data_IF_604909699204
#
_entry.id   IF_604909699204
#
_cell.length_a   1.000
_cell.length_b   1.000
_cell.length_c   1.000
_cell.angle_alpha   90.00
_cell.angle_beta   90.00
_cell.angle_gamma   90.00
#
_symmetry.space_group_name_H-M   'P 1'
#
loop_
_entity.id
_entity.type
_entity.pdbx_description
1 polymer ?
#
# COMPACT_ATOMS: atom_id res chain seq x y z
N UNK A 1 46.48 -37.84 65.79
CA UNK A 1 46.48 -37.97 64.71
C UNK A 1 45.40 -38.09 63.94
N UNK A 2 45.33 -36.91 63.10
CA UNK A 2 44.47 -37.28 61.78
C UNK A 2 42.99 -37.39 62.00
N UNK A 3 42.45 -36.18 61.96
CA UNK A 3 40.75 -35.72 61.36
C UNK A 3 40.90 -36.40 60.11
N UNK A 4 41.37 -37.43 59.67
CA UNK A 4 41.52 -38.00 58.16
C UNK A 4 39.66 -38.78 57.59
N UNK A 5 39.21 -38.53 57.93
CA UNK A 5 37.49 -38.92 57.47
C UNK A 5 36.68 -38.07 57.58
N UNK A 6 36.77 -36.74 56.41
CA UNK A 6 35.95 -35.76 55.61
C UNK A 6 35.94 -35.45 54.50
N UNK A 7 36.13 -36.12 53.42
CA UNK A 7 36.37 -35.46 52.42
C UNK A 7 36.39 -36.22 51.27
N UNK A 8 35.75 -37.23 50.91
CA UNK A 8 35.03 -38.46 50.11
C UNK A 8 33.91 -37.89 49.26
N UNK A 9 33.46 -36.43 49.35
CA UNK A 9 32.88 -36.03 48.89
C UNK A 9 32.32 -34.69 48.17
N UNK A 10 33.71 -34.65 47.25
CA UNK A 10 33.28 -33.56 46.60
C UNK A 10 33.26 -33.77 44.65
N UNK A 11 32.13 -34.25 44.10
CA UNK A 11 32.81 -34.54 43.00
C UNK A 11 32.94 -33.04 41.81
N UNK A 12 33.82 -32.31 41.98
CA UNK A 12 33.96 -31.76 41.28
C UNK A 12 33.85 -32.15 39.55
N UNK A 13 32.72 -31.76 38.88
CA UNK A 13 32.44 -31.97 37.41
C UNK A 13 33.39 -30.69 36.89
N UNK A 14 33.97 -31.66 35.79
CA UNK A 14 34.76 -30.66 35.08
C UNK A 14 34.38 -29.54 34.38
N UNK A 15 34.34 -28.50 34.30
CA UNK A 15 34.02 -27.23 33.62
C UNK A 15 33.91 -27.43 31.81
N UNK A 16 34.66 -28.41 31.76
CA UNK A 16 34.59 -28.24 30.31
C UNK A 16 33.62 -29.16 29.06
N UNK A 17 32.16 -30.03 30.35
CA UNK A 17 31.72 -30.89 30.19
C UNK A 17 29.99 -29.80 30.09
N UNK A 18 30.29 -28.55 30.25
CA UNK A 18 29.26 -27.58 30.27
C UNK A 18 29.17 -26.77 29.19
N UNK A 19 29.71 -26.86 28.01
CA UNK A 19 29.34 -26.69 26.60
C UNK A 19 29.56 -27.74 25.76
N UNK A 20 28.68 -28.42 25.73
CA UNK A 20 28.53 -29.71 24.42
C UNK A 20 27.27 -29.06 23.99
N UNK A 21 27.04 -28.10 23.49
CA UNK A 21 25.62 -27.54 22.43
C UNK A 21 25.35 -28.75 21.85
N UNK A 22 24.32 -28.81 22.63
CA UNK A 22 23.11 -30.05 21.95
C UNK A 22 22.98 -30.18 20.54
N UNK A 23 23.26 -31.46 19.84
CA UNK A 23 22.91 -31.49 18.59
C UNK A 23 21.82 -31.20 18.36
N UNK A 24 20.67 -30.88 18.39
CA UNK A 24 19.24 -31.02 18.12
C UNK A 24 19.50 -28.65 17.73
N UNK A 25 20.47 -28.26 18.97
CA UNK A 25 20.51 -26.74 18.98
C UNK A 25 21.57 -26.34 17.86
N UNK A 26 22.55 -27.87 17.66
CA UNK A 26 23.92 -27.18 16.03
C UNK A 26 23.04 -27.30 15.08
N UNK A 27 22.16 -28.76 14.94
CA UNK A 27 21.64 -28.38 13.62
C UNK A 27 20.20 -27.61 13.51
N UNK A 28 19.51 -27.02 14.70
CA UNK A 28 18.60 -25.83 14.58
C UNK A 28 19.69 -24.28 14.21
N UNK A 29 20.34 -24.45 14.47
CA UNK A 29 21.44 -23.50 14.43
C UNK A 29 22.09 -23.09 12.57
N UNK A 30 22.47 -24.52 12.50
CA UNK A 30 22.43 -24.80 10.96
C UNK A 30 21.64 -24.58 10.52
N UNK A 31 20.78 -24.88 10.47
CA UNK A 31 19.54 -24.64 9.19
C UNK A 31 19.12 -23.16 9.89
N UNK A 32 18.85 -22.42 10.79
CA UNK A 32 18.74 -21.11 10.92
C UNK A 32 19.56 -20.62 10.08
N UNK A 33 20.80 -20.58 10.35
CA UNK A 33 21.91 -19.83 9.31
C UNK A 33 21.86 -20.08 7.53
N UNK A 34 21.20 -21.18 7.34
CA UNK A 34 20.85 -21.48 5.62
C UNK A 34 19.67 -21.07 5.08
N UNK A 35 18.69 -20.90 5.89
CA UNK A 35 17.55 -20.51 6.02
C UNK A 35 17.67 -18.67 5.78
N UNK A 36 18.77 -18.23 7.25
CA UNK A 36 18.97 -16.74 6.56
C UNK A 36 19.78 -16.58 5.47
N UNK A 37 20.47 -17.07 5.09
CA UNK A 37 21.49 -16.83 4.19
C UNK A 37 20.64 -16.84 2.60
N UNK A 38 19.92 -18.11 2.50
CA UNK A 38 18.95 -18.00 1.09
C UNK A 38 17.88 -17.37 1.29
N UNK A 39 17.29 -16.58 2.40
CA UNK A 39 16.31 -15.83 2.32
C UNK A 39 17.17 -13.99 1.97
N UNK A 40 18.58 -14.03 2.68
CA UNK A 40 19.46 -13.03 2.30
C UNK A 40 19.98 -12.74 0.99
N UNK A 41 20.10 -14.02 0.11
CA UNK A 41 20.31 -14.35 -1.47
C UNK A 41 18.87 -13.89 -1.79
N UNK A 42 18.21 -14.51 -1.76
CA UNK A 42 16.53 -13.96 -2.51
C UNK A 42 16.52 -12.40 -2.27
N UNK A 43 16.35 -11.66 -1.20
CA UNK A 43 16.61 -10.44 -0.82
C UNK A 43 17.41 -9.82 -1.59
N UNK A 44 18.74 -9.91 -1.29
CA UNK A 44 19.65 -9.47 -2.04
C UNK A 44 19.83 -9.44 -3.94
N UNK A 45 19.35 -10.65 -4.17
CA UNK A 45 18.43 -10.54 -5.60
C UNK A 45 17.67 -9.69 -6.41
N UNK A 46 16.31 -9.66 -5.52
CA UNK A 46 15.43 -8.58 -5.41
C UNK A 46 15.41 -6.95 -5.38
N UNK A 47 17.36 -6.78 -4.59
CA UNK A 47 17.51 -5.33 -3.92
C UNK A 47 18.38 -4.81 -5.44
N UNK A 48 19.56 -6.29 -5.99
CA UNK A 48 20.72 -5.65 -6.64
C UNK A 48 19.79 -5.80 -8.78
N UNK A 49 18.52 -6.32 -8.73
CA UNK A 49 17.88 -6.09 -9.70
C UNK A 49 16.85 -4.80 -9.48
N UNK A 50 17.34 -3.34 -10.01
CA UNK A 50 16.19 -1.94 -10.05
C UNK A 50 14.88 -2.65 -10.78
N UNK A 51 14.43 -2.77 -9.31
CA UNK A 51 12.99 -3.49 -9.70
C UNK A 51 11.86 -2.97 -10.40
N UNK A 52 11.51 -2.73 -11.96
CA UNK A 52 10.35 -2.93 -13.04
C UNK A 52 8.98 -2.80 -12.04
N UNK A 53 8.77 -3.58 -11.32
CA UNK A 53 7.50 -3.61 -10.52
C UNK A 53 7.62 -2.08 -9.61
N UNK A 54 8.67 -1.35 -9.18
CA UNK A 54 8.97 -0.49 -8.02
C UNK A 54 8.27 0.72 -9.30
N UNK A 55 9.49 0.94 -10.10
CA UNK A 55 9.07 1.84 -11.35
C UNK A 55 7.69 1.96 -12.02
N UNK A 56 7.33 0.59 -11.89
CA UNK A 56 5.50 0.48 -12.64
C UNK A 56 4.81 0.86 -11.42
N UNK A 57 4.75 0.87 -10.12
CA UNK A 57 4.47 1.49 -8.73
C UNK A 57 4.34 3.06 -9.15
N UNK A 58 5.40 3.42 -9.20
CA UNK A 58 5.79 4.68 -9.29
C UNK A 58 4.74 5.55 -10.83
N UNK A 59 5.27 4.82 -11.68
CA UNK A 59 4.79 5.23 -13.32
C UNK A 59 2.70 5.13 -13.08
N UNK A 60 2.78 4.09 -12.61
CA UNK A 60 0.89 3.90 -12.09
C UNK A 60 0.59 5.17 -11.28
N UNK A 61 1.36 5.55 -10.48
CA UNK A 61 1.00 6.48 -9.14
C UNK A 61 0.80 7.91 -9.70
N UNK A 62 2.37 8.07 -10.55
CA UNK A 62 2.45 9.05 -10.98
C UNK A 62 1.30 9.79 -12.37
N UNK A 63 0.93 8.59 -12.89
CA UNK A 63 -0.59 8.72 -13.93
C UNK A 63 -1.81 9.25 -13.25
N UNK A 64 -1.88 8.14 -12.32
CA UNK A 64 -2.98 8.29 -11.68
C UNK A 64 -3.51 9.40 -11.00
N UNK A 65 -2.41 10.30 -10.21
CA UNK A 65 -2.21 11.75 -10.27
C UNK A 65 -2.96 12.29 -10.81
N UNK A 66 -2.01 12.75 -12.42
CA UNK A 66 -2.33 13.37 -13.46
C UNK A 66 -3.61 13.16 -13.74
N UNK A 67 -4.40 11.37 -14.23
CA UNK A 67 -6.23 11.40 -14.27
C UNK A 67 -6.84 12.50 -13.30
N UNK A 68 -6.25 12.23 -11.98
CA UNK A 68 -7.40 12.92 -11.19
C UNK A 68 -7.09 14.15 -10.90
N UNK A 69 -5.96 14.77 -11.23
CA UNK A 69 -5.75 16.26 -11.47
C UNK A 69 -6.49 16.47 -12.88
N UNK A 70 -6.77 15.79 -14.04
CA UNK A 70 -7.41 16.40 -15.01
C UNK A 70 -8.49 16.66 -15.13
N UNK A 71 -9.28 15.55 -14.15
CA UNK A 71 -10.24 14.91 -13.82
C UNK A 71 -11.35 16.12 -13.18
N UNK A 72 -10.38 16.95 -12.17
CA UNK A 72 -10.65 17.84 -11.43
C UNK A 72 -10.92 19.27 -12.36
N UNK A 73 -9.62 19.33 -13.12
CA UNK A 73 -10.06 20.24 -14.09
C UNK A 73 -11.01 20.59 -14.95
N UNK A 74 -11.51 19.31 -15.32
CA UNK A 74 -12.63 19.37 -15.96
C UNK A 74 -14.15 19.51 -15.67
N UNK A 75 -14.26 19.33 -14.06
CA UNK A 75 -15.34 19.52 -13.38
C UNK A 75 -15.26 20.79 -13.03
N UNK A 76 -14.05 21.33 -12.76
CA UNK A 76 -13.91 22.87 -12.81
C UNK A 76 -14.49 23.36 -13.84
N UNK A 77 -14.37 23.55 -14.93
CA UNK A 77 -14.67 23.69 -16.10
C UNK A 77 -16.04 23.48 -16.37
N UNK A 78 -16.73 22.41 -16.18
CA UNK A 78 -18.04 22.35 -16.70
C UNK A 78 -19.08 23.15 -15.26
N UNK A 79 -18.56 23.54 -13.91
CA UNK A 79 -19.17 23.70 -12.99
C UNK A 79 -18.99 25.46 -13.06
N UNK A 80 -18.12 26.03 -13.44
CA UNK A 80 -17.51 26.94 -13.94
C UNK A 80 -19.06 27.85 -15.04
N UNK A 81 -19.21 26.89 -15.98
CA UNK A 81 -19.79 26.76 -17.23
C UNK A 81 -21.48 26.78 -16.71
N UNK A 82 -21.94 26.04 -16.30
CA UNK A 82 -23.20 25.89 -15.44
C UNK A 82 -23.47 26.91 -14.38
N UNK A 83 -22.06 27.40 -13.78
CA UNK A 83 -22.50 28.89 -13.67
C UNK A 83 -22.74 30.49 -13.91
N UNK A 84 -22.11 30.40 -14.91
CA UNK A 84 -21.88 31.25 -16.13
C UNK A 84 -23.67 31.06 -16.37
N UNK A 85 -23.91 30.09 -17.16
CA UNK A 85 -25.44 29.80 -17.87
C UNK A 85 -26.05 30.42 -16.72
N UNK A 86 -26.52 29.45 -15.67
CA UNK A 86 -27.41 30.25 -14.41
C UNK A 86 -27.41 31.71 -14.31
N UNK A 87 -26.05 32.27 -14.32
CA UNK A 87 -26.16 34.03 -14.53
C UNK A 87 -27.07 34.37 -15.32
N UNK A 88 -26.65 33.89 -16.98
CA UNK A 88 -27.08 34.69 -17.71
C UNK A 88 -28.61 34.35 -18.04
N UNK A 89 -29.10 33.43 -17.46
CA UNK A 89 -30.16 33.20 -17.34
C UNK A 89 -31.53 34.65 -16.00
N UNK A 90 -30.49 33.80 -14.71
CA UNK A 90 -30.88 35.38 -14.02
C UNK A 90 -30.76 36.44 -14.53
N UNK A 91 -29.98 37.67 -15.47
CA UNK A 91 -29.93 38.69 -16.24
C UNK A 91 -31.37 39.02 -16.69
N UNK A 92 -31.64 37.73 -17.46
CA UNK A 92 -33.18 37.78 -17.83
C UNK A 92 -33.74 37.14 -17.42
N UNK A 93 -34.31 37.18 -16.56
CA UNK A 93 -35.12 37.01 -15.82
C UNK A 93 -36.13 38.10 -15.32
N UNK A 94 -37.47 38.22 -15.66
CA UNK A 94 -38.05 39.47 -15.50
C UNK A 94 -39.30 39.52 -14.09
N UNK A 95 -39.13 38.37 -13.56
CA UNK A 95 -39.62 38.81 -12.40
C UNK A 95 -39.15 37.69 -10.78
N UNK A 96 -39.03 37.91 -9.57
CA UNK A 96 -38.75 37.64 -8.87
C UNK A 96 -39.29 35.49 -8.90
N UNK A 97 -40.46 35.55 -9.32
CA UNK A 97 -40.83 34.09 -9.75
C UNK A 97 -40.17 33.38 -10.65
N UNK A 98 -39.79 33.92 -11.59
CA UNK A 98 -38.88 33.41 -12.54
C UNK A 98 -37.37 33.36 -12.12
N UNK A 99 -36.88 34.10 -11.45
CA UNK A 99 -35.96 33.85 -10.96
C UNK A 99 -35.64 32.52 -9.58
N UNK A 100 -36.25 32.63 -8.65
CA UNK A 100 -36.41 31.87 -8.16
C UNK A 100 -36.70 30.15 -8.90
N UNK A 101 -37.20 29.94 -9.88
CA UNK A 101 -37.36 29.06 -10.96
C UNK A 101 -36.32 28.68 -11.41
N UNK A 102 -35.61 29.37 -11.88
CA UNK A 102 -34.27 29.14 -12.01
C UNK A 102 -33.19 28.47 -11.37
N UNK A 103 -33.66 29.48 -10.08
CA UNK A 103 -32.60 28.81 -8.92
C UNK A 103 -33.03 27.57 -8.58
N UNK A 104 -34.26 26.96 -8.44
CA UNK A 104 -34.53 25.95 -8.19
C UNK A 104 -34.09 24.86 -8.76
N UNK A 105 -34.43 25.02 -9.44
CA UNK A 105 -33.49 24.53 -11.13
C UNK A 105 -32.19 23.94 -11.45
N UNK A 106 -31.38 25.10 -11.20
CA UNK A 106 -29.96 24.98 -10.88
C UNK A 106 -29.52 24.12 -10.19
N UNK A 107 -29.84 24.77 -8.68
CA UNK A 107 -29.57 24.19 -7.82
C UNK A 107 -29.97 21.79 -7.93
N UNK A 108 -30.92 21.88 -7.95
CA UNK A 108 -31.45 20.76 -8.25
C UNK A 108 -30.78 20.07 -9.59
N UNK A 109 -30.04 20.63 -10.32
CA UNK A 109 -29.07 19.82 -11.78
C UNK A 109 -27.51 19.90 -11.17
N UNK A 110 -27.24 21.43 -9.98
CA UNK A 110 -25.93 20.81 -9.65
C UNK A 110 -25.99 19.54 -8.13
N UNK A 111 -27.37 19.75 -7.67
CA UNK A 111 -27.21 18.04 -7.00
C UNK A 111 -26.67 16.78 -7.50
N UNK A 112 -27.47 16.68 -8.47
CA UNK A 112 -27.57 15.39 -9.44
C UNK A 112 -26.05 15.67 -9.76
N UNK A 113 -24.72 16.66 -10.66
CA UNK A 113 -24.16 16.99 -11.43
C UNK A 113 -22.60 16.47 -9.80
N UNK A 114 -22.91 16.96 -8.86
CA UNK A 114 -22.18 17.15 -8.06
C UNK A 114 -21.67 15.05 -7.68
N UNK A 115 -23.29 14.90 -7.17
CA UNK A 115 -23.14 13.21 -6.90
C UNK A 115 -22.84 12.09 -8.03
N UNK A 116 -23.06 13.01 -9.48
CA UNK A 116 -22.03 11.98 -10.24
C UNK A 116 -20.61 12.30 -10.55
N UNK A 117 -20.20 13.13 -10.27
CA UNK A 117 -19.29 13.50 -10.19
C UNK A 117 -18.08 13.28 -8.56
N UNK A 118 -18.94 13.11 -7.58
CA UNK A 118 -18.47 12.09 -6.56
C UNK A 118 -18.27 10.71 -6.53
N UNK A 119 -19.31 10.09 -7.40
CA UNK A 119 -18.85 8.37 -8.14
C UNK A 119 -18.14 8.39 -8.89
N UNK A 120 -17.86 9.39 -9.59
CA UNK A 120 -16.42 9.13 -10.93
C UNK A 120 -14.88 9.72 -9.78
N UNK A 121 -15.41 9.76 -9.15
CA UNK A 121 -13.58 10.44 -8.59
C UNK A 121 -13.59 9.33 -7.87
N UNK A 122 -14.66 8.38 -7.02
CA UNK A 122 -14.32 6.81 -6.29
C UNK A 122 -14.26 5.68 -7.24
N UNK A 123 -14.16 5.80 -8.07
CA UNK A 123 -14.60 4.95 -9.67
C UNK A 123 -12.55 5.04 -9.81
N UNK A 124 -12.31 6.37 -9.93
CA UNK A 124 -11.21 6.23 -10.19
C UNK A 124 -10.08 6.58 -9.31
N UNK A 125 -10.31 6.85 -7.97
CA UNK A 125 -9.78 6.49 -6.70
C UNK A 125 -9.53 4.33 -7.20
N UNK A 126 -10.60 4.18 -6.86
CA UNK A 126 -10.30 2.82 -6.89
C UNK A 126 -9.28 2.31 -7.96
N UNK A 127 -9.50 2.64 -9.39
CA UNK A 127 -9.00 2.30 -10.22
C UNK A 127 -7.39 2.79 -10.23
N UNK A 128 -6.71 3.33 -9.77
CA UNK A 128 -5.57 3.87 -9.11
C UNK A 128 -5.52 3.24 -8.27
N UNK A 129 -5.98 2.47 -6.85
CA UNK A 129 -5.59 1.49 -6.20
C UNK A 129 -4.91 0.51 -6.53
N UNK A 130 -6.36 0.23 -7.60
CA UNK A 130 -5.90 -1.11 -7.88
C UNK A 130 -4.33 -1.01 -9.34
N UNK A 131 -4.85 -0.78 -9.84
CA UNK A 131 -3.40 -0.15 -10.87
C UNK A 131 -1.92 -0.18 -10.11
N UNK A 132 -2.33 0.49 -8.52
CA UNK A 132 -0.60 0.62 -8.42
C UNK A 132 -0.22 -0.44 -7.29
N UNK A 133 -1.69 -1.53 -6.82
CA UNK A 133 -1.01 -2.34 -6.62
C UNK A 133 -1.03 -4.07 -7.30
N UNK A 134 -1.51 -3.85 -8.45
CA UNK A 134 -0.80 -5.15 -9.66
C UNK A 134 0.24 -5.36 -9.82
N UNK A 135 1.13 -4.38 -9.91
CA UNK A 135 2.86 -5.10 -9.96
C UNK A 135 3.33 -5.70 -8.62
N UNK A 136 2.90 -5.13 -7.55
CA UNK A 136 3.38 -5.68 -6.21
C UNK A 136 2.78 -6.99 -6.20
N UNK A 137 1.84 -7.15 -6.35
CA UNK A 137 0.87 -8.79 -6.86
C UNK A 137 1.44 -9.37 -7.34
N UNK A 138 1.51 -9.33 -8.64
CA UNK A 138 2.70 -9.43 -9.74
C UNK A 138 4.64 -9.92 -9.55
N UNK A 139 4.88 -8.87 -9.02
CA UNK A 139 5.95 -9.45 -8.44
C UNK A 139 6.00 -10.36 -7.31
N UNK A 140 5.57 -10.13 -6.24
CA UNK A 140 5.28 -11.44 -5.36
C UNK A 140 4.63 -12.75 -6.08
N UNK A 141 3.94 -12.84 -6.82
CA UNK A 141 2.99 -14.03 -6.97
C UNK A 141 4.79 -15.22 -7.89
N UNK A 142 5.31 -14.07 -8.46
CA UNK A 142 6.81 -14.73 -9.20
C UNK A 142 7.47 -15.81 -8.01
N UNK A 143 7.86 -14.95 -6.80
CA UNK A 143 8.49 -15.83 -5.90
C UNK A 143 7.74 -16.85 -5.10
N UNK A 144 6.18 -16.91 -4.97
CA UNK A 144 5.52 -18.17 -5.22
C UNK A 144 4.89 -19.02 -5.62
N UNK A 145 5.62 -19.04 -7.16
CA UNK A 145 5.54 -20.52 -7.96
C UNK A 145 6.57 -21.28 -7.15
N UNK A 146 5.47 -22.52 -6.79
CA UNK A 146 6.00 -24.06 -6.93
C UNK A 146 6.88 -24.19 -7.32
N UNK A 147 8.10 -24.91 -7.09
CA UNK A 147 8.79 -25.26 -7.85
C UNK A 147 8.49 -26.54 -8.16
N UNK A 148 7.86 -26.99 -9.88
CA UNK A 148 7.33 -28.24 -10.16
C UNK A 148 8.56 -28.98 -10.33
#
# INVERSE_FOLDING_TARGET
MRRSQHAKDMTMTNPADAFEVPEQVRAFAEKGVLQARDTYARFKDAAQDGNGAIEAVFNAATKGAHDYSTKLLDFGQANTNAGFDFLQALVGAKSLSDATELWSTHTRKQFGTFAAQAKELTELTQKIAVETAEPVRTGASKFFQPVA
#
